data_IF_953507996173
#
_entry.id   IF_953507996173
#
_cell.length_a   1.000
_cell.length_b   1.000
_cell.length_c   1.000
_cell.angle_alpha   90.00
_cell.angle_beta   90.00
_cell.angle_gamma   90.00
#
_symmetry.space_group_name_H-M   'P 1'
#
loop_
_entity.id
_entity.type
_entity.pdbx_description
1 polymer ?
#
# COMPACT_ATOMS: atom_id res chain seq x y z
N UNK A 1 -6.43 22.63 -12.55
CA UNK A 1 -5.93 21.71 -11.15
C UNK A 1 -6.08 20.04 -12.59
N UNK A 2 -5.00 19.61 -13.09
CA UNK A 2 -5.70 18.55 -13.59
C UNK A 2 -5.88 17.08 -12.72
N UNK A 3 -6.86 16.90 -13.10
CA UNK A 3 -7.71 15.80 -11.90
C UNK A 3 -6.75 14.79 -12.20
N UNK A 4 -5.69 14.51 -11.62
CA UNK A 4 -4.74 13.26 -11.48
C UNK A 4 -5.83 11.60 -11.42
N UNK A 5 -5.96 10.99 -12.65
CA UNK A 5 -6.68 10.03 -12.68
C UNK A 5 -6.06 8.66 -11.73
N UNK A 6 -7.26 8.46 -11.27
CA UNK A 6 -6.92 7.09 -10.34
C UNK A 6 -7.55 5.90 -11.14
N UNK A 7 -7.36 4.64 -10.15
CA UNK A 7 -8.16 3.58 -11.02
C UNK A 7 -7.92 2.65 -9.42
N UNK A 8 -9.28 1.83 -9.20
CA UNK A 8 -8.82 0.71 -7.67
C UNK A 8 -7.79 0.11 -8.09
N UNK A 9 -6.92 -0.11 -7.02
CA UNK A 9 -6.17 -0.93 -6.86
C UNK A 9 -5.95 -1.98 -6.64
N UNK A 10 -5.10 -2.77 -7.70
CA UNK A 10 -5.00 -4.43 -7.38
C UNK A 10 -3.90 -4.78 -6.70
N UNK A 11 -3.13 -5.82 -5.83
CA UNK A 11 -2.31 -6.28 -5.16
C UNK A 11 -1.12 -6.11 -5.92
N UNK A 12 -1.18 -6.83 -7.04
CA UNK A 12 0.15 -6.30 -7.91
C UNK A 12 0.52 -5.02 -8.28
N UNK A 13 -0.44 -4.02 -7.50
CA UNK A 13 -0.17 -2.39 -8.18
C UNK A 13 0.75 -2.20 -6.99
N UNK A 14 0.41 -2.56 -6.10
CA UNK A 14 1.26 -2.38 -4.96
C UNK A 14 2.66 -3.30 -4.33
N UNK A 15 3.28 -4.25 -5.66
CA UNK A 15 4.25 -5.08 -5.10
C UNK A 15 5.31 -3.63 -5.46
N UNK A 16 6.41 -3.84 -4.14
CA UNK A 16 7.05 -3.10 -4.40
C UNK A 16 8.72 -3.47 -5.46
N UNK A 17 9.05 -3.10 -6.00
CA UNK A 17 9.71 -3.20 -7.46
C UNK A 17 11.42 -3.72 -6.81
N UNK A 18 11.28 -2.60 -5.90
CA UNK A 18 12.94 -3.14 -5.59
C UNK A 18 13.02 -3.88 -3.66
N UNK A 19 11.94 -4.39 -3.60
CA UNK A 19 11.49 -5.27 -2.66
C UNK A 19 12.65 -6.09 -1.79
N UNK A 20 12.78 -6.45 -0.41
CA UNK A 20 13.71 -7.28 -0.25
C UNK A 20 13.13 -7.82 1.18
N UNK A 21 13.78 -9.32 1.26
CA UNK A 21 13.15 -10.11 2.63
C UNK A 21 14.56 -10.03 3.04
N UNK A 22 14.11 -10.38 4.45
CA UNK A 22 15.39 -10.49 5.81
C UNK A 22 16.49 -11.23 5.08
N UNK A 23 16.47 -12.05 4.43
CA UNK A 23 17.93 -13.27 4.04
C UNK A 23 18.45 -12.76 2.64
N UNK A 24 18.05 -11.54 2.29
CA UNK A 24 18.57 -10.92 1.16
C UNK A 24 19.34 -9.41 1.84
N UNK A 25 20.59 -9.25 1.86
CA UNK A 25 21.46 -7.98 1.95
C UNK A 25 20.75 -6.58 1.59
N UNK A 26 20.20 -5.77 2.15
CA UNK A 26 19.51 -4.58 1.78
C UNK A 26 20.39 -3.47 1.48
N UNK A 27 21.06 -2.68 0.06
CA UNK A 27 22.01 -2.19 0.40
C UNK A 27 21.79 -0.49 0.53
N UNK A 28 20.72 -0.52 1.51
CA UNK A 28 20.30 0.74 1.81
C UNK A 28 19.18 1.92 1.31
N UNK A 29 18.56 0.79 0.21
CA UNK A 29 18.37 1.67 -1.47
C UNK A 29 16.62 2.16 -0.79
N UNK A 30 16.15 3.05 -0.46
CA UNK A 30 14.47 3.09 0.16
C UNK A 30 13.51 2.72 -0.65
N UNK A 31 12.57 1.72 -0.73
CA UNK A 31 11.47 0.84 -0.95
C UNK A 31 10.87 1.81 -2.13
N UNK A 32 10.63 1.60 -2.84
CA UNK A 32 9.70 2.43 -4.02
C UNK A 32 8.42 2.32 -3.74
N UNK A 33 7.73 2.45 -2.89
CA UNK A 33 6.17 2.87 -2.52
C UNK A 33 5.83 3.67 -3.65
N UNK A 34 4.35 3.05 -4.19
CA UNK A 34 3.54 3.52 -4.74
C UNK A 34 2.85 4.78 -4.40
N UNK A 35 2.35 5.63 -5.34
CA UNK A 35 1.96 6.87 -4.77
C UNK A 35 0.08 6.37 -4.75
N UNK A 36 -0.85 6.49 -3.83
CA UNK A 36 -1.90 5.97 -3.67
C UNK A 36 -3.01 7.23 -2.97
N UNK A 37 -4.12 6.86 -3.50
CA UNK A 37 -5.14 7.05 -2.22
C UNK A 37 -5.86 6.57 -1.21
N UNK A 38 -5.70 7.09 -0.29
CA UNK A 38 -6.41 5.76 0.86
C UNK A 38 -7.27 6.45 1.46
N UNK A 39 -8.72 5.65 1.50
CA UNK A 39 -9.55 6.61 1.29
C UNK A 39 -10.06 7.89 1.26
N UNK A 40 -9.35 8.39 0.09
CA UNK A 40 -9.11 9.83 -0.43
C UNK A 40 -8.20 10.67 0.32
N UNK A 41 -7.68 10.02 0.99
CA UNK A 41 -6.32 10.79 1.31
C UNK A 41 -4.95 10.44 1.20
N UNK A 42 -3.92 11.07 0.36
CA UNK A 42 -2.56 10.94 -0.28
C UNK A 42 -1.67 10.45 0.36
N UNK A 43 -1.47 9.35 0.00
CA UNK A 43 -0.38 8.43 0.70
C UNK A 43 0.71 7.42 -0.44
N UNK A 44 1.23 7.13 0.06
CA UNK A 44 2.26 5.67 -0.48
C UNK A 44 2.28 4.77 -0.08
N UNK A 45 2.14 3.55 -0.62
CA UNK A 45 1.88 2.39 -0.50
C UNK A 45 2.42 1.17 -1.07
N UNK A 46 2.85 0.12 -0.57
CA UNK A 46 3.30 -0.93 -0.77
C UNK A 46 3.62 -2.06 -0.39
N UNK A 47 3.19 -3.16 -0.90
CA UNK A 47 3.42 -5.01 -0.90
C UNK A 47 4.85 -5.08 -0.50
N UNK A 48 5.68 -5.67 0.52
CA UNK A 48 6.95 -6.24 0.68
C UNK A 48 7.03 -6.96 1.84
N UNK A 49 7.75 -7.95 2.36
CA UNK A 49 8.45 -8.28 3.23
C UNK A 49 9.22 -7.45 4.03
N UNK A 50 9.37 -6.08 3.29
CA UNK A 50 10.20 -4.50 3.97
C UNK A 50 11.60 -4.81 4.92
N UNK A 51 12.38 -6.14 4.41
CA UNK A 51 13.78 -6.42 5.44
C UNK A 51 13.21 -7.63 6.35
N UNK A 52 11.94 -7.66 6.48
CA UNK A 52 11.22 -8.74 6.82
C UNK A 52 11.09 -9.81 6.96
N UNK A 53 10.44 -10.82 7.51
CA UNK A 53 10.44 -12.31 6.96
C UNK A 53 9.09 -12.59 6.25
N UNK A 54 7.98 -11.71 6.61
CA UNK A 54 6.87 -12.14 6.21
C UNK A 54 6.00 -10.78 4.94
N UNK A 55 5.42 -10.99 4.42
CA UNK A 55 5.01 -9.81 3.24
C UNK A 55 3.98 -9.16 4.24
N UNK A 56 3.99 -8.04 3.74
CA UNK A 56 2.84 -6.71 4.41
C UNK A 56 2.46 -5.85 3.93
N UNK A 57 1.74 -5.36 3.48
CA UNK A 57 1.37 -4.08 3.35
C UNK A 57 1.53 -2.91 4.11
N UNK A 58 2.30 -1.78 3.40
CA UNK A 58 2.85 -0.52 3.92
C UNK A 58 1.74 0.53 3.49
N UNK A 59 1.59 1.89 4.38
CA UNK A 59 0.80 2.39 3.69
C UNK A 59 1.65 3.85 4.99
N UNK A 60 2.07 4.89 3.88
CA UNK A 60 2.30 6.22 4.89
C UNK A 60 1.76 7.49 3.88
N UNK A 61 0.57 7.78 4.97
CA UNK A 61 -0.20 8.97 4.51
C UNK A 61 0.29 10.73 4.95
N UNK A 62 -0.41 11.19 3.81
CA UNK A 62 0.19 12.92 4.06
C UNK A 62 -0.18 13.05 5.33
N UNK A 63 -1.51 13.11 5.91
CA UNK A 63 -1.97 13.25 7.34
C UNK A 63 -2.90 12.32 8.09
N UNK A 64 -2.90 12.12 9.01
CA UNK A 64 -3.66 10.94 10.05
C UNK A 64 -5.10 10.60 9.45
N UNK A 65 -5.29 9.37 9.42
CA UNK A 65 -6.64 8.80 8.91
C UNK A 65 -6.42 8.17 10.79
N UNK A 66 -7.81 8.56 10.88
CA UNK A 66 -8.72 7.99 12.39
C UNK A 66 -8.62 6.21 12.99
N UNK A 67 -8.38 5.82 11.53
CA UNK A 67 -8.26 4.61 11.69
C UNK A 67 -6.55 3.58 11.92
N UNK A 68 -6.21 4.41 10.51
CA UNK A 68 -5.24 4.18 10.47
C UNK A 68 -3.63 4.79 10.96
N UNK A 69 -3.77 6.13 11.75
CA UNK A 69 -2.81 7.13 12.11
C UNK A 69 -2.30 7.66 10.67
N UNK A 70 -0.67 7.98 10.72
CA UNK A 70 0.26 8.48 9.96
C UNK A 70 0.83 7.51 8.76
N UNK A 71 0.97 5.92 10.25
CA UNK A 71 1.93 5.10 8.92
C UNK A 71 1.26 3.71 9.82
N UNK A 72 1.10 2.95 8.78
CA UNK A 72 0.03 1.74 8.91
C UNK A 72 0.45 0.78 8.41
N UNK A 73 0.91 -0.13 8.79
CA UNK A 73 1.29 -1.81 8.31
C UNK A 73 0.84 -2.98 8.87
N UNK A 74 0.55 -3.92 8.21
CA UNK A 74 -0.15 -4.96 8.96
C UNK A 74 0.06 -6.35 7.41
N UNK A 75 0.33 -7.56 8.21
CA UNK A 75 0.94 -9.21 7.56
C UNK A 75 -0.67 -9.62 7.21
N UNK A 76 -2.08 -9.40 7.61
CA UNK A 76 -3.44 -9.62 7.47
C UNK A 76 -3.62 -8.41 6.35
N UNK A 77 -3.63 -8.29 5.48
CA UNK A 77 -4.20 -7.86 4.84
C UNK A 77 -4.89 -8.64 3.42
N UNK A 78 -5.80 -8.10 2.93
CA UNK A 78 -6.33 -9.05 1.42
C UNK A 78 -7.12 -7.96 0.35
N UNK A 79 -6.42 -7.90 -0.76
CA UNK A 79 -7.07 -7.11 -1.74
C UNK A 79 -7.57 -7.97 -2.89
N UNK A 80 -8.62 -8.10 -2.74
CA UNK A 80 -9.38 -9.18 -4.09
C UNK A 80 -9.29 -8.30 -5.48
N UNK A 81 -9.80 -9.38 -6.64
CA UNK A 81 -9.40 -9.45 -7.60
C UNK A 81 -10.81 -8.91 -8.12
N UNK A 82 -12.12 -9.90 -7.07
CA UNK A 82 -13.44 -9.56 -7.64
C UNK A 82 -13.83 -8.38 -7.07
N UNK A 83 -12.95 -7.40 -5.79
CA UNK A 83 -13.50 -6.61 -5.58
C UNK A 83 -12.03 -5.12 -5.15
N UNK A 84 -11.71 -5.00 -6.58
CA UNK A 84 -10.47 -4.54 -6.68
C UNK A 84 -10.56 -3.00 -5.83
N UNK A 85 -9.63 -2.13 -5.23
CA UNK A 85 -9.40 -0.99 -4.58
C UNK A 85 -10.28 -1.03 -3.09
N UNK A 86 -10.49 -2.02 -2.59
CA UNK A 86 -11.18 -2.66 -1.10
C UNK A 86 -9.59 -3.62 -0.71
N UNK A 87 -9.35 -3.02 0.34
CA UNK A 87 -7.95 -3.48 1.35
C UNK A 87 -8.62 -4.17 2.45
N UNK A 88 -8.86 -5.23 2.70
CA UNK A 88 -9.30 -5.16 4.39
C UNK A 88 -8.31 -6.18 4.95
N UNK A 89 -8.15 -5.44 6.55
CA UNK A 89 -7.42 -6.29 7.10
C UNK A 89 -7.90 -6.59 8.67
N UNK A 90 -6.70 -6.87 9.06
CA UNK A 90 -7.19 -7.20 10.91
C UNK A 90 -7.91 -8.75 10.83
N UNK A 91 -8.58 -8.78 11.62
CA UNK A 91 -9.81 -9.96 12.24
C UNK A 91 -10.98 -9.48 12.18
N UNK A 92 -11.54 -7.80 12.17
CA UNK A 92 -12.81 -7.30 12.78
C UNK A 92 -13.28 -6.92 11.36
N UNK A 93 -13.31 -7.65 10.16
CA UNK A 93 -14.16 -6.72 9.03
C UNK A 93 -13.58 -5.21 8.46
N UNK A 94 -12.34 -4.83 8.92
CA UNK A 94 -11.59 -3.79 8.48
C UNK A 94 -11.03 -3.59 7.26
N UNK A 95 -11.70 -2.53 6.90
CA UNK A 95 -11.13 -2.01 5.28
C UNK A 95 -11.02 -0.83 5.16
N UNK A 96 -9.93 -0.69 3.75
CA UNK A 96 -10.15 0.60 3.73
C UNK A 96 -9.92 0.89 1.74
N UNK A 97 -10.13 1.66 1.59
CA UNK A 97 -10.43 1.87 -0.06
C UNK A 97 -8.96 2.34 -0.36
N UNK A 98 -8.42 1.90 -1.38
CA UNK A 98 -7.23 1.81 -2.14
C UNK A 98 -6.96 2.60 -3.49
N UNK A 99 -6.82 3.42 -4.21
CA UNK A 99 -6.46 3.78 -5.43
C UNK A 99 -4.99 4.37 -5.94
N UNK A 100 -4.89 3.59 -6.97
CA UNK A 100 -3.26 3.84 -7.89
C UNK A 100 -3.80 5.12 -8.24
N UNK A 101 -2.77 5.96 -8.98
CA UNK A 101 -2.66 7.30 -9.78
C UNK A 101 -2.45 6.69 -11.91
N UNK A 102 -3.22 6.31 -12.28
CA UNK A 102 -2.47 6.18 -13.79
C UNK A 102 -1.80 6.62 -14.88
N UNK A 103 -1.43 8.14 -14.02
CA UNK A 103 -0.51 8.71 -14.71
C UNK A 103 1.06 8.52 -14.54
N UNK A 104 0.88 7.29 -13.25
CA UNK A 104 2.13 6.96 -13.00
C UNK A 104 3.23 6.01 -13.77
N UNK A 105 2.86 5.75 -15.24
CA UNK A 105 3.81 5.21 -15.86
C UNK A 105 4.97 5.89 -16.77
#
# INVERSE_FOLDING_TARGET
MSERKTRPAREEDLIVPNGSHAMKSNDGTPYKLRAALVDGIPAQAGIDPFGTYSERIRILLEHAHDELGLEFQTKRFMIRDEEPGICHWGHNDQSFAIEVFVDDD
#
